data_IF_557825824146
#
_entry.id   IF_557825824146
#
_cell.length_a   1.000
_cell.length_b   1.000
_cell.length_c   1.000
_cell.angle_alpha   90.00
_cell.angle_beta   90.00
_cell.angle_gamma   90.00
#
_symmetry.space_group_name_H-M   'P 1'
#
loop_
_entity.id
_entity.type
_entity.pdbx_description
1 polymer ?
#
# COMPACT_ATOMS: atom_id res chain seq x y z
N UNK A 1 -6.40 -15.49 -23.67
CA UNK A 1 -5.09 -14.68 -22.87
C UNK A 1 -5.21 -13.18 -23.63
N UNK A 2 -5.71 -12.45 -23.60
CA UNK A 2 -5.56 -11.31 -24.54
C UNK A 2 -4.20 -10.93 -24.05
N UNK A 3 -3.56 -10.16 -25.06
CA UNK A 3 -2.11 -10.13 -25.65
C UNK A 3 -2.50 -8.56 -25.18
N UNK A 4 -1.63 -8.35 -23.60
CA UNK A 4 -1.83 -7.27 -22.71
C UNK A 4 -1.03 -6.53 -23.87
N UNK A 5 -1.63 -5.13 -24.19
CA UNK A 5 -1.19 -3.90 -24.80
C UNK A 5 0.32 -3.31 -24.36
N UNK A 6 0.85 -3.47 -25.32
CA UNK A 6 2.56 -3.06 -24.34
C UNK A 6 2.75 -2.04 -23.52
N UNK A 7 2.05 -1.11 -24.20
CA UNK A 7 1.24 0.13 -22.98
C UNK A 7 1.06 -0.15 -21.58
N UNK A 8 0.10 -0.88 -21.55
CA UNK A 8 -0.42 -1.49 -20.64
C UNK A 8 0.71 -2.34 -19.47
N UNK A 9 1.67 -2.98 -19.97
CA UNK A 9 2.60 -3.35 -19.15
C UNK A 9 3.57 -2.30 -18.95
N UNK A 10 4.16 -1.69 -19.50
CA UNK A 10 5.16 -0.61 -19.44
C UNK A 10 4.22 0.35 -18.25
N UNK A 11 3.18 0.48 -18.33
CA UNK A 11 2.28 1.43 -17.16
C UNK A 11 2.18 0.42 -15.47
N UNK A 12 1.72 -0.44 -16.08
CA UNK A 12 1.70 -1.31 -15.03
C UNK A 12 3.09 -1.38 -13.96
N UNK A 13 4.52 -1.99 -14.95
CA UNK A 13 5.68 -2.08 -14.26
C UNK A 13 5.72 -0.45 -13.66
N UNK A 14 5.62 0.43 -14.37
CA UNK A 14 5.57 2.04 -14.00
C UNK A 14 5.24 2.10 -12.30
N UNK A 15 4.04 1.78 -11.94
CA UNK A 15 3.18 1.87 -11.22
C UNK A 15 3.91 0.95 -10.20
N UNK A 16 4.55 -0.45 -10.01
CA UNK A 16 4.82 -0.94 -9.52
C UNK A 16 6.13 -0.66 -9.14
N UNK A 17 7.35 -0.24 -9.80
CA UNK A 17 7.85 0.36 -9.46
C UNK A 17 8.01 1.92 -8.66
N UNK A 18 6.97 2.31 -9.39
CA UNK A 18 7.10 3.60 -8.01
C UNK A 18 6.53 3.64 -6.76
N UNK A 19 5.99 2.19 -6.68
CA UNK A 19 5.16 1.56 -5.39
C UNK A 19 6.18 1.31 -4.54
N UNK A 20 7.17 0.64 -5.21
CA UNK A 20 7.86 -0.21 -4.28
C UNK A 20 9.02 1.53 -3.72
N UNK A 21 9.46 2.28 -4.67
CA UNK A 21 10.10 3.66 -4.18
C UNK A 21 9.43 4.34 -2.99
N UNK A 22 8.31 4.11 -3.24
CA UNK A 22 7.51 5.08 -2.09
C UNK A 22 7.29 4.16 -0.77
N UNK A 23 6.81 3.02 -1.03
CA UNK A 23 6.44 2.25 0.13
C UNK A 23 7.96 1.50 1.04
N UNK A 24 9.00 0.86 -0.02
CA UNK A 24 9.84 0.25 0.52
C UNK A 24 10.68 0.95 1.58
N UNK A 25 11.09 2.42 1.02
CA UNK A 25 11.78 3.20 2.21
C UNK A 25 11.42 3.54 3.33
N UNK A 26 9.83 3.56 3.46
CA UNK A 26 9.16 3.45 4.78
C UNK A 26 9.18 2.83 5.33
N UNK A 27 8.89 1.40 5.00
CA UNK A 27 8.96 0.05 5.35
C UNK A 27 10.47 -0.88 6.03
N UNK A 28 11.47 0.01 5.40
CA UNK A 28 13.13 0.04 5.98
C UNK A 28 13.27 0.84 6.95
N UNK A 29 12.86 2.01 6.90
CA UNK A 29 12.97 3.40 8.13
C UNK A 29 12.17 2.40 9.26
N UNK A 30 10.77 2.11 9.51
CA UNK A 30 10.33 1.62 10.58
C UNK A 30 10.93 0.66 11.22
N UNK A 31 11.62 -0.22 9.98
CA UNK A 31 12.12 -1.49 10.96
C UNK A 31 13.69 -1.01 11.62
N UNK A 32 14.23 -0.12 10.54
CA UNK A 32 15.47 0.54 11.21
C UNK A 32 15.38 1.47 12.79
N UNK A 33 14.30 1.90 12.57
CA UNK A 33 14.20 2.97 13.80
C UNK A 33 13.33 2.37 14.86
N UNK A 34 12.37 1.25 14.10
CA UNK A 34 11.56 0.67 15.43
C UNK A 34 10.45 1.46 15.92
N UNK A 35 10.68 2.70 15.28
CA UNK A 35 9.38 3.59 15.56
C UNK A 35 8.33 4.25 14.17
N UNK A 36 6.81 3.70 14.31
CA UNK A 36 5.96 4.33 13.61
C UNK A 36 5.37 5.01 13.61
N UNK A 37 5.73 5.65 14.64
CA UNK A 37 5.25 7.19 15.65
C UNK A 37 4.60 8.29 14.53
N UNK A 38 5.46 8.55 13.28
CA UNK A 38 5.33 9.75 12.30
C UNK A 38 4.43 9.36 11.48
N UNK A 39 3.83 8.28 11.73
CA UNK A 39 2.83 7.36 10.34
C UNK A 39 1.98 7.57 11.02
N UNK A 40 1.13 7.95 9.85
CA UNK A 40 -0.68 8.35 10.11
C UNK A 40 -1.10 6.77 9.72
N UNK A 41 -1.88 6.51 10.73
CA UNK A 41 -2.44 4.87 10.96
C UNK A 41 -3.33 5.11 10.11
N UNK A 42 -4.85 6.22 9.93
CA UNK A 42 -5.80 7.13 9.47
C UNK A 42 -5.41 6.84 7.38
N UNK A 43 -4.88 7.26 7.78
CA UNK A 43 -4.35 7.58 5.89
C UNK A 43 -3.87 6.14 5.35
N UNK A 44 -3.38 4.94 6.24
CA UNK A 44 -2.67 3.91 5.50
C UNK A 44 -3.70 2.79 5.81
N UNK A 45 -4.72 3.06 6.79
CA UNK A 45 -6.38 2.24 6.34
C UNK A 45 -6.79 2.33 4.90
N UNK A 46 -7.13 4.00 4.99
CA UNK A 46 -7.72 4.47 3.49
C UNK A 46 -7.43 4.16 2.41
N UNK A 47 -5.31 4.22 2.87
CA UNK A 47 -4.68 3.37 1.14
C UNK A 47 -5.34 2.05 1.00
N UNK A 48 -5.21 1.14 2.32
CA UNK A 48 -5.20 -0.24 2.02
C UNK A 48 -6.75 -0.76 1.33
N UNK A 49 -7.71 0.37 2.02
CA UNK A 49 -9.34 0.26 1.52
C UNK A 49 -9.10 0.35 0.19
N UNK A 50 -8.70 1.31 -0.34
CA UNK A 50 -8.46 2.15 -1.89
C UNK A 50 -7.81 0.89 -2.67
N UNK A 51 -6.86 0.85 -2.39
CA UNK A 51 -6.54 -0.59 -3.39
C UNK A 51 -6.92 -2.06 -2.97
N UNK A 52 -7.91 -2.12 -2.18
CA UNK A 52 -8.70 -3.25 -2.19
C UNK A 52 -9.56 -3.09 -2.87
N UNK A 53 -10.04 -2.02 -3.02
CA UNK A 53 -11.16 -1.56 -3.66
C UNK A 53 -10.72 -1.59 -5.09
N UNK A 54 -9.91 -1.27 -5.75
CA UNK A 54 -9.48 -0.91 -7.01
C UNK A 54 -9.14 -2.30 -7.58
N UNK A 55 -8.29 -3.02 -6.79
CA UNK A 55 -8.11 -4.37 -7.23
C UNK A 55 -9.39 -5.27 -7.26
N UNK A 56 -10.45 -5.33 -6.48
CA UNK A 56 -11.53 -6.03 -7.00
C UNK A 56 -12.18 -5.34 -7.94
N UNK A 57 -12.30 -3.78 -8.20
CA UNK A 57 -12.75 -3.56 -9.56
C UNK A 57 -11.97 -3.79 -10.86
N UNK A 58 -10.85 -3.89 -10.86
CA UNK A 58 -9.85 -4.36 -11.56
C UNK A 58 -10.18 -6.07 -12.11
N UNK A 59 -10.44 -7.25 -11.17
CA UNK A 59 -11.04 -8.41 -11.15
C UNK A 59 -12.38 -8.56 -12.00
N UNK A 60 -12.90 -7.27 -11.63
CA UNK A 60 -14.44 -7.20 -11.80
C UNK A 60 -14.79 -7.28 -13.66
N UNK A 61 -13.65 -6.35 -14.18
CA UNK A 61 -13.83 -5.92 -15.38
C UNK A 61 -12.59 -6.76 -16.09
N UNK A 62 -11.84 -7.31 -15.51
CA UNK A 62 -11.41 -8.10 -16.04
C UNK A 62 -10.15 -8.16 -16.70
N UNK A 63 -9.95 -6.62 -15.91
CA UNK A 63 -8.46 -5.97 -16.33
C UNK A 63 -7.08 -6.39 -15.43
N UNK A 64 -6.33 -7.24 -16.08
CA UNK A 64 -5.21 -7.75 -15.49
C UNK A 64 -4.45 -7.03 -14.51
N UNK A 65 -3.68 -5.99 -16.13
CA UNK A 65 -2.87 -5.01 -15.34
C UNK A 65 -2.87 -3.92 -14.12
N UNK A 66 -4.54 -4.12 -14.39
CA UNK A 66 -4.97 -3.29 -13.14
C UNK A 66 -4.86 -3.90 -12.10
N UNK A 67 -5.83 -5.25 -12.07
CA UNK A 67 -5.83 -5.99 -10.76
C UNK A 67 -4.04 -6.42 -10.48
N UNK A 68 -3.25 -7.03 -11.05
CA UNK A 68 -1.65 -7.05 -11.06
C UNK A 68 -1.32 -5.62 -10.01
N UNK A 69 -1.12 -4.34 -10.54
CA UNK A 69 -0.73 -3.11 -10.38
C UNK A 69 -1.16 -2.63 -8.68
N UNK A 70 -2.74 -3.29 -8.47
CA UNK A 70 -3.04 -2.00 -7.32
C UNK A 70 -2.96 -3.82 -5.97
N UNK A 71 -2.67 -4.95 -6.84
CA UNK A 71 -2.11 -5.84 -5.60
C UNK A 71 -0.91 -5.61 -5.34
N UNK A 72 0.11 -5.22 -6.19
CA UNK A 72 1.60 -4.78 -5.70
C UNK A 72 1.45 -3.41 -4.56
N UNK A 73 0.60 -2.75 -4.92
CA UNK A 73 0.43 -1.80 -4.19
C UNK A 73 -0.46 -1.49 -2.55
N UNK A 74 -1.58 -2.94 -2.82
CA UNK A 74 -1.64 -3.31 -1.39
C UNK A 74 -1.19 -3.84 -0.50
N UNK A 75 -0.21 -4.89 -1.00
CA UNK A 75 0.35 -5.77 -0.21
C UNK A 75 1.59 -4.70 0.47
N UNK A 76 1.82 -3.77 -0.30
CA UNK A 76 3.16 -2.75 0.36
C UNK A 76 2.41 -1.79 1.57
N UNK A 77 1.30 -1.15 0.94
CA UNK A 77 0.93 -0.46 1.65
C UNK A 77 0.33 -1.11 3.25
N UNK A 78 -0.22 -2.46 3.00
CA UNK A 78 -0.72 -3.40 4.34
C UNK A 78 0.46 -3.67 4.68
N UNK A 79 1.79 -3.86 4.39
CA UNK A 79 2.92 -3.88 5.31
C UNK A 79 3.54 -2.92 6.07
N UNK A 80 3.02 -2.02 5.48
CA UNK A 80 3.59 -0.14 6.44
C UNK A 80 2.55 -0.04 7.59
N UNK A 81 1.22 -1.05 7.02
CA UNK A 81 -0.12 -0.39 8.16
C UNK A 81 0.45 -1.45 9.38
N UNK A 82 0.78 -2.79 9.16
CA UNK A 82 1.16 -3.86 10.05
C UNK A 82 2.46 -3.79 11.11
N UNK A 83 3.12 -2.55 10.30
CA UNK A 83 4.56 -1.67 11.11
C UNK A 83 4.15 -1.04 11.55
N UNK A 84 3.49 -0.08 11.38
CA UNK A 84 2.41 0.97 12.44
C UNK A 84 1.93 0.23 13.37
N UNK A 85 0.80 -0.85 13.52
CA UNK A 85 0.36 -1.87 14.65
C UNK A 85 1.40 -2.09 15.04
N UNK A 86 2.51 -2.46 14.97
CA UNK A 86 3.68 -3.14 15.84
C UNK A 86 4.32 -2.20 16.67
N UNK A 87 4.84 -0.78 15.51
CA UNK A 87 6.02 0.05 15.80
C UNK A 87 4.89 1.24 16.63
N UNK A 88 3.71 1.52 16.78
CA UNK A 88 3.06 2.56 16.80
C UNK A 88 2.35 2.52 18.22
N UNK A 89 2.57 1.09 18.95
CA UNK A 89 1.52 1.22 20.28
C UNK A 89 1.96 2.28 21.39
N UNK A 90 2.24 2.93 21.34
CA UNK A 90 3.07 3.91 22.31
C UNK A 90 1.99 5.40 22.47
N UNK A 91 1.05 5.96 21.86
CA UNK A 91 0.40 6.71 21.89
C UNK A 91 -1.16 6.69 21.51
N UNK A 92 -1.99 5.48 21.25
CA UNK A 92 -2.79 5.39 20.55
C UNK A 92 -4.21 5.38 21.62
N UNK A 93 -4.04 5.87 23.18
CA UNK A 93 -4.68 6.30 24.29
C UNK A 93 -4.40 6.94 24.86
N UNK A 94 -4.09 8.28 24.52
CA UNK A 94 -4.11 9.42 25.38
C UNK A 94 -4.66 10.49 24.56
N UNK A 95 -5.15 10.81 23.34
CA UNK A 95 -5.87 11.94 22.77
C UNK A 95 -7.52 11.44 22.11
N UNK A 96 -8.12 10.90 23.17
CA UNK A 96 -9.58 10.84 23.70
C UNK A 96 -10.20 11.63 24.76
N UNK A 97 -9.64 12.27 25.55
CA UNK A 97 -9.80 13.20 26.23
C UNK A 97 -8.57 14.45 25.96
N UNK A 98 -9.35 15.64 25.64
CA UNK A 98 -8.93 16.81 25.63
C UNK A 98 -9.78 18.03 24.94
#
# INVERSE_FOLDING_TARGET
MADAHPVAVVVGTAAALLSIASFAPQIVKILHDKDASSVSLRTYVVTVAGFSCWLAYGLMIRAWPVALSNLACLAMSAAVLALKWRYGRGRSGADAKG
#
